data_IF_101822512998
#
_entry.id   IF_101822512998
#
_cell.length_a   1.000
_cell.length_b   1.000
_cell.length_c   1.000
_cell.angle_alpha   90.00
_cell.angle_beta   90.00
_cell.angle_gamma   90.00
#
_symmetry.space_group_name_H-M   'P 1'
#
loop_
_entity.id
_entity.type
_entity.pdbx_description
1 polymer ?
#
# COMPACT_ATOMS: atom_id res chain seq x y z
N UNK A 1 11.95 30.06 18.95
CA UNK A 1 13.34 29.25 18.22
C UNK A 1 12.74 27.91 17.75
N UNK A 2 11.89 27.55 16.56
CA UNK A 2 11.71 26.38 16.37
C UNK A 2 12.44 26.17 15.04
N UNK A 3 13.53 26.21 15.32
CA UNK A 3 14.41 25.57 14.14
C UNK A 3 15.08 24.11 14.21
N UNK A 4 14.77 23.18 13.53
CA UNK A 4 14.54 22.13 13.27
C UNK A 4 15.59 21.50 12.01
N UNK A 5 17.03 21.79 11.90
CA UNK A 5 18.15 22.13 11.12
C UNK A 5 18.86 20.85 11.15
N UNK A 6 18.99 19.94 12.24
CA UNK A 6 19.83 19.23 12.42
C UNK A 6 19.15 18.01 11.72
N UNK A 7 19.72 17.09 11.09
CA UNK A 7 19.73 15.75 10.16
C UNK A 7 18.45 14.88 11.14
N UNK A 8 18.94 14.80 12.67
CA UNK A 8 18.26 13.63 13.35
C UNK A 8 16.73 14.48 13.57
N UNK A 9 16.92 15.78 13.70
CA UNK A 9 15.14 16.82 13.70
C UNK A 9 15.21 16.26 12.82
N UNK A 10 15.34 16.66 11.51
CA UNK A 10 14.59 16.71 10.25
C UNK A 10 13.88 15.37 10.33
N UNK A 11 14.39 14.22 10.45
CA UNK A 11 13.66 12.57 10.14
C UNK A 11 12.53 12.97 10.98
N UNK A 12 12.95 13.34 12.05
CA UNK A 12 11.75 13.34 13.37
C UNK A 12 10.99 14.37 13.13
N UNK A 13 10.79 15.35 12.43
CA UNK A 13 9.86 16.37 11.36
C UNK A 13 9.55 15.78 10.48
N UNK A 14 10.25 14.97 9.49
CA UNK A 14 9.45 14.30 8.67
C UNK A 14 8.57 13.35 8.68
N UNK A 15 8.68 12.11 9.39
CA UNK A 15 7.75 11.48 10.21
C UNK A 15 6.42 12.24 11.10
N UNK A 16 6.25 12.98 11.97
CA UNK A 16 5.13 13.65 12.04
C UNK A 16 4.69 14.45 10.61
N UNK A 17 5.19 14.98 10.23
CA UNK A 17 4.43 15.61 9.00
C UNK A 17 3.61 14.76 7.99
N UNK A 18 4.37 13.87 7.66
CA UNK A 18 4.13 12.18 6.49
C UNK A 18 3.18 11.85 7.84
N UNK A 19 2.99 11.30 8.71
CA UNK A 19 2.42 10.79 9.85
C UNK A 19 0.67 11.67 9.74
N UNK A 20 0.90 12.93 9.48
CA UNK A 20 -0.24 13.95 9.77
C UNK A 20 -0.98 13.84 8.41
N UNK A 21 -0.18 13.79 7.33
CA UNK A 21 -1.02 13.66 6.06
C UNK A 21 -1.85 12.32 5.47
N UNK A 22 -0.68 11.42 6.43
CA UNK A 22 -1.32 9.71 6.21
C UNK A 22 -2.88 9.64 6.86
N UNK A 23 -3.09 10.57 8.36
CA UNK A 23 -4.04 10.65 8.93
C UNK A 23 -5.01 11.27 8.28
N UNK A 24 -4.46 12.54 7.59
CA UNK A 24 -5.77 13.11 6.90
C UNK A 24 -6.31 12.70 5.74
N UNK A 25 -5.80 12.11 4.98
CA UNK A 25 -6.20 11.46 3.98
C UNK A 25 -7.31 10.15 4.35
N UNK A 26 -6.89 9.20 5.64
CA UNK A 26 -7.76 8.35 5.71
C UNK A 26 -9.27 9.18 6.07
N UNK A 27 -9.00 10.16 6.71
CA UNK A 27 -10.31 10.98 7.99
C UNK A 27 -11.02 11.46 6.69
N UNK A 28 -10.64 12.20 5.42
CA UNK A 28 -11.05 13.35 4.91
C UNK A 28 -11.69 12.54 3.69
N UNK A 29 -11.16 11.59 3.24
CA UNK A 29 -11.43 10.87 1.67
C UNK A 29 -11.81 9.35 2.14
N UNK A 30 -11.37 8.96 3.31
CA UNK A 30 -12.06 7.49 3.73
C UNK A 30 -13.17 7.53 4.61
N UNK A 31 -13.07 8.43 5.72
CA UNK A 31 -14.09 8.98 6.32
C UNK A 31 -13.76 7.94 7.61
N UNK A 32 -12.40 7.47 7.82
CA UNK A 32 -11.68 6.85 8.50
C UNK A 32 -11.08 7.61 10.18
N UNK A 33 -11.53 7.27 11.23
CA UNK A 33 -11.00 7.81 12.28
C UNK A 33 -9.96 7.21 12.84
N UNK A 34 -8.46 7.52 12.27
CA UNK A 34 -7.36 6.40 12.45
C UNK A 34 -6.71 5.07 12.28
N UNK A 35 -6.20 4.54 12.78
CA UNK A 35 -5.61 3.14 12.53
C UNK A 35 -7.09 1.83 13.02
N UNK A 36 -7.65 2.48 14.10
CA UNK A 36 -8.79 1.97 14.91
C UNK A 36 -9.96 1.84 14.45
N UNK A 37 -10.15 3.17 13.46
CA UNK A 37 -11.48 3.89 13.33
C UNK A 37 -12.27 4.27 14.58
N UNK A 38 -11.56 4.40 15.57
CA UNK A 38 -12.37 4.75 16.45
C UNK A 38 -11.39 6.22 17.09
N UNK A 39 -9.83 6.90 16.83
CA UNK A 39 -9.22 7.89 16.89
C UNK A 39 -8.35 7.28 18.03
N UNK A 40 -7.35 6.28 18.00
CA UNK A 40 -6.28 6.02 18.52
C UNK A 40 -5.20 6.55 18.26
N UNK A 41 -4.33 6.83 19.09
CA UNK A 41 -3.17 7.45 18.97
C UNK A 41 -2.43 6.72 17.64
N UNK A 42 -1.70 7.04 16.93
CA UNK A 42 -0.58 7.05 15.85
C UNK A 42 1.31 6.88 16.22
N UNK A 43 1.24 5.76 16.18
CA UNK A 43 2.74 6.02 17.25
C UNK A 43 3.47 5.87 15.86
N UNK A 44 4.70 6.89 16.26
CA UNK A 44 6.18 6.85 14.80
C UNK A 44 6.92 7.00 15.63
N UNK A 45 7.99 5.93 15.62
CA UNK A 45 9.23 5.88 16.35
C UNK A 45 10.47 6.22 15.31
N UNK A 46 11.49 7.10 15.40
CA UNK A 46 12.22 7.24 14.35
C UNK A 46 13.80 6.75 14.84
N UNK A 47 15.25 7.03 13.79
CA UNK A 47 15.93 6.40 14.77
C UNK A 47 16.07 5.04 15.56
N UNK A 48 15.54 4.28 13.87
CA UNK A 48 15.21 3.12 15.09
C UNK A 48 16.49 2.17 14.11
N UNK A 49 17.64 1.35 15.01
CA UNK A 49 18.86 1.14 14.96
C UNK A 49 19.97 1.74 14.85
N UNK A 50 20.76 1.23 14.01
CA UNK A 50 22.38 2.08 13.64
C UNK A 50 21.99 2.20 12.24
N UNK A 51 22.43 2.61 11.22
CA UNK A 51 22.49 2.38 9.23
C UNK A 51 21.12 1.29 9.21
N UNK A 52 20.01 1.55 9.17
CA UNK A 52 19.24 0.69 9.36
C UNK A 52 18.14 0.83 8.02
N UNK A 53 18.13 0.24 6.97
CA UNK A 53 17.91 0.18 5.53
C UNK A 53 16.40 -0.30 5.98
N UNK A 54 15.61 -0.19 6.80
CA UNK A 54 13.60 -0.63 6.53
C UNK A 54 13.01 0.27 7.29
N UNK A 55 11.67 0.38 7.10
CA UNK A 55 10.44 0.47 7.97
C UNK A 55 9.63 -0.83 8.01
N UNK A 56 9.17 -0.71 9.07
CA UNK A 56 7.95 -1.64 9.75
C UNK A 56 7.22 -1.02 10.32
N UNK A 57 5.26 -1.52 10.37
CA UNK A 57 4.49 -1.43 11.30
C UNK A 57 4.80 -2.67 12.20
N UNK A 58 4.92 -2.78 13.59
CA UNK A 58 4.52 -3.66 14.72
C UNK A 58 3.40 -4.22 15.53
N UNK A 59 2.57 -4.64 15.12
CA UNK A 59 1.15 -4.59 15.71
C UNK A 59 1.11 -4.75 17.04
N UNK A 60 1.91 -5.30 17.61
CA UNK A 60 2.34 -5.81 19.30
C UNK A 60 2.49 -4.19 20.23
N UNK A 61 2.92 -3.32 18.89
CA UNK A 61 3.07 -2.04 19.93
C UNK A 61 2.44 -1.18 19.26
N UNK A 62 1.46 -1.60 18.13
CA UNK A 62 0.24 -0.51 17.48
C UNK A 62 1.10 0.99 17.03
N UNK A 63 2.84 0.44 16.68
CA UNK A 63 3.69 1.72 15.48
C UNK A 63 4.43 1.30 14.89
N UNK A 64 4.42 2.19 14.01
CA UNK A 64 5.56 2.27 12.86
C UNK A 64 6.92 2.74 13.31
N UNK A 65 7.93 1.90 12.83
CA UNK A 65 9.47 2.45 13.23
C UNK A 65 10.12 2.63 11.51
N UNK A 66 10.60 3.73 12.10
CA UNK A 66 11.57 3.90 10.66
C UNK A 66 13.23 4.24 11.03
N UNK A 67 14.04 3.23 10.01
CA UNK A 67 15.68 3.77 10.49
C UNK A 67 15.22 4.66 9.67
N UNK A 68 16.71 5.73 9.72
CA UNK A 68 17.74 6.32 9.37
C UNK A 68 18.01 6.19 8.05
N UNK A 69 17.87 4.68 7.37
CA UNK A 69 18.83 4.53 6.34
C UNK A 69 20.02 4.13 6.54
N UNK A 70 20.97 3.11 5.61
CA UNK A 70 22.16 2.78 5.06
C UNK A 70 23.48 4.17 4.75
N UNK A 71 22.07 4.72 3.98
CA UNK A 71 23.19 5.71 2.75
C UNK A 71 23.74 4.69 1.91
N UNK A 72 23.60 3.57 1.60
CA UNK A 72 23.69 2.86 0.32
C UNK A 72 22.69 2.22 -0.73
N UNK A 73 21.65 1.94 0.28
CA UNK A 73 20.04 2.07 -0.57
C UNK A 73 19.21 2.46 -0.55
N UNK A 74 19.35 2.94 1.47
CA UNK A 74 18.13 3.73 2.20
C UNK A 74 19.06 5.38 2.72
N UNK A 75 18.05 6.48 2.36
CA UNK A 75 17.89 7.47 3.16
C UNK A 75 17.11 7.45 4.00
N UNK A 76 16.86 8.35 4.97
CA UNK A 76 16.32 8.29 6.29
C UNK A 76 14.61 7.61 5.03
N UNK A 77 14.03 6.76 5.56
CA UNK A 77 12.31 6.29 5.27
C UNK A 77 11.43 7.15 5.79
N UNK A 78 11.35 7.51 6.95
CA UNK A 78 10.50 8.63 7.25
C UNK A 78 10.22 9.79 6.26
N UNK A 79 10.88 10.29 5.67
CA UNK A 79 10.87 11.25 4.38
C UNK A 79 10.29 10.76 3.74
N UNK A 80 9.95 9.63 3.21
CA UNK A 80 8.92 9.19 2.20
C UNK A 80 7.38 9.22 2.44
N UNK A 81 6.46 9.98 1.87
CA UNK A 81 5.11 10.01 2.55
C UNK A 81 4.53 9.21 1.87
N UNK A 82 4.93 7.94 0.86
CA UNK A 82 3.86 6.74 0.77
C UNK A 82 4.33 5.75 1.12
N UNK A 83 5.79 5.65 1.53
CA UNK A 83 6.36 5.23 3.11
C UNK A 83 5.70 5.09 4.59
N UNK A 84 5.52 6.10 4.55
CA UNK A 84 4.61 6.54 5.80
C UNK A 84 3.20 5.87 5.80
N UNK A 85 2.45 6.15 4.65
CA UNK A 85 1.57 5.87 4.11
C UNK A 85 1.47 4.23 3.92
N UNK A 86 2.52 3.46 3.60
CA UNK A 86 2.19 2.32 3.53
C UNK A 86 2.37 1.22 5.23
N UNK A 87 3.63 2.22 6.01
CA UNK A 87 3.16 1.79 7.06
C UNK A 87 2.22 1.87 8.25
N UNK A 88 0.92 2.79 7.83
CA UNK A 88 0.20 3.35 9.05
C UNK A 88 -1.10 2.25 8.25
N UNK A 89 -0.86 1.80 7.08
CA UNK A 89 -1.55 1.04 6.24
C UNK A 89 -1.65 -0.39 7.04
N UNK A 90 -0.45 -1.03 6.96
CA UNK A 90 -0.19 -2.20 7.61
C UNK A 90 -1.09 -2.11 9.26
N UNK A 91 -1.04 -1.22 9.75
CA UNK A 91 -2.07 -1.15 11.18
C UNK A 91 -3.50 -0.95 10.88
N UNK A 92 -3.88 -0.43 9.25
CA UNK A 92 -5.48 -0.47 9.52
C UNK A 92 -5.61 -2.36 8.97
N UNK A 93 -4.96 -2.84 7.67
CA UNK A 93 -4.77 -4.46 7.63
C UNK A 93 -4.83 -4.78 9.14
N UNK A 94 -4.25 -4.73 10.32
CA UNK A 94 -4.42 -5.16 11.02
C UNK A 94 -5.50 -5.11 12.08
N UNK A 95 -5.80 -4.21 12.10
CA UNK A 95 -7.13 -3.71 12.90
C UNK A 95 -8.81 -4.23 12.36
N UNK A 96 -8.47 -4.66 10.38
CA UNK A 96 -9.30 -4.79 10.02
C UNK A 96 -9.45 -6.35 9.40
N UNK A 97 -9.05 -6.71 8.17
CA UNK A 97 -9.27 -7.77 7.77
C UNK A 97 -7.88 -9.05 8.47
N UNK A 98 -6.83 -8.55 8.81
CA UNK A 98 -6.10 -9.22 9.63
C UNK A 98 -5.33 -10.05 8.31
N UNK A 99 -5.21 -9.95 7.84
CA UNK A 99 -4.31 -10.36 6.69
C UNK A 99 -3.02 -11.45 6.98
N UNK A 100 -3.16 -12.73 6.76
CA UNK A 100 -2.05 -13.27 7.23
C UNK A 100 -0.59 -12.30 6.44
N UNK A 101 0.43 -12.50 7.35
CA UNK A 101 1.59 -12.03 6.62
C UNK A 101 2.78 -13.47 6.22
N UNK A 102 1.20 -13.82 4.88
CA UNK A 102 2.70 -14.93 4.48
C UNK A 102 2.27 -15.12 3.05
N UNK A 103 2.87 -15.70 2.16
CA UNK A 103 2.07 -16.16 0.84
C UNK A 103 1.55 -15.22 0.06
N UNK A 104 0.28 -15.74 -0.99
CA UNK A 104 -0.96 -14.83 -0.96
C UNK A 104 -1.58 -13.74 -0.09
N UNK A 105 -2.01 -13.71 0.87
CA UNK A 105 -2.23 -13.14 1.83
C UNK A 105 -1.33 -11.86 2.51
N UNK A 106 0.21 -12.53 2.45
CA UNK A 106 0.87 -11.18 2.68
C UNK A 106 1.37 -10.39 1.37
N UNK A 107 1.31 -11.28 0.69
CA UNK A 107 1.70 -9.99 -0.66
C UNK A 107 0.26 -9.44 -0.81
N UNK A 108 -0.70 -9.98 -0.43
CA UNK A 108 -2.19 -8.81 -0.21
C UNK A 108 -1.45 -7.89 0.24
N UNK A 109 -1.48 -8.04 1.70
CA UNK A 109 -1.24 -6.94 2.78
C UNK A 109 0.08 -6.13 2.46
N UNK A 110 1.07 -6.46 1.40
CA UNK A 110 1.53 -5.67 1.51
C UNK A 110 1.14 -4.66 0.42
N UNK A 111 0.50 -5.32 -1.08
CA UNK A 111 0.34 -4.33 -2.06
C UNK A 111 -0.81 -3.56 -1.34
N UNK A 112 -1.72 -4.02 -0.77
CA UNK A 112 -2.76 -2.58 0.26
C UNK A 112 -2.02 -1.75 0.61
N UNK A 113 -0.88 -1.75 1.72
CA UNK A 113 -0.18 -0.64 1.63
C UNK A 113 0.15 0.13 0.88
N UNK A 114 0.88 -0.53 -0.35
CA UNK A 114 1.51 0.27 -1.55
C UNK A 114 0.53 0.99 -2.51
N UNK A 115 -0.92 0.53 -2.22
CA UNK A 115 -1.85 1.18 -2.67
C UNK A 115 -2.53 2.17 -2.37
N UNK A 116 -1.93 2.06 -0.75
CA UNK A 116 -3.06 3.26 -0.11
C UNK A 116 -1.62 4.10 0.16
N UNK A 117 -0.51 4.00 0.00
CA UNK A 117 0.94 4.87 0.02
C UNK A 117 0.53 5.57 -1.25
N UNK A 118 0.39 5.29 -2.03
CA UNK A 118 0.31 5.56 -3.47
C UNK A 118 -0.85 6.66 -3.79
N UNK A 119 -2.04 6.42 -2.96
CA UNK A 119 -3.23 6.85 -3.19
C UNK A 119 -2.97 8.11 -1.90
N UNK A 120 -2.58 7.84 -0.68
CA UNK A 120 -2.28 8.82 0.24
C UNK A 120 -1.48 9.94 -0.46
N UNK A 121 -0.03 9.54 -1.38
CA UNK A 121 0.82 10.36 -1.83
C UNK A 121 0.04 11.64 -2.97
N UNK A 122 -0.18 10.72 -3.95
CA UNK A 122 -1.31 11.21 -5.05
C UNK A 122 -0.28 11.03 -6.26
N UNK A 123 0.83 11.35 -6.09
CA UNK A 123 1.97 11.73 -7.20
C UNK A 123 2.08 10.65 -8.51
N UNK A 124 2.41 9.62 -8.11
CA UNK A 124 2.70 8.47 -9.23
C UNK A 124 2.99 7.16 -8.73
N UNK A 125 2.80 6.14 -9.13
CA UNK A 125 3.22 5.26 -8.77
C UNK A 125 4.53 4.24 -8.58
N UNK A 126 4.95 5.06 -8.26
CA UNK A 126 6.21 4.19 -7.93
C UNK A 126 6.61 4.31 -6.36
N UNK A 127 7.38 3.32 -5.81
CA UNK A 127 7.09 3.09 -4.38
C UNK A 127 8.74 3.94 -3.75
N UNK A 128 8.39 4.29 -2.82
CA UNK A 128 10.17 4.59 -2.07
C UNK A 128 11.16 5.86 -2.50
N UNK A 129 10.49 6.25 -3.59
CA UNK A 129 11.50 6.96 -4.51
C UNK A 129 12.28 8.25 -3.91
N UNK A 130 11.51 8.69 -2.46
CA UNK A 130 11.93 9.71 -2.05
C UNK A 130 13.19 9.45 -1.24
N UNK A 131 13.16 7.90 -0.52
CA UNK A 131 14.02 7.56 0.19
C UNK A 131 15.24 6.86 -0.30
N UNK A 132 14.79 6.60 -1.59
CA UNK A 132 15.84 5.20 -2.35
C UNK A 132 16.94 5.98 -2.92
N UNK A 133 17.73 5.56 -2.67
CA UNK A 133 18.96 6.02 -3.15
C UNK A 133 19.77 5.17 -3.91
N UNK A 134 20.22 3.87 -4.12
CA UNK A 134 20.68 2.57 -4.65
C UNK A 134 20.59 3.28 -6.12
N UNK A 135 19.58 4.05 -6.88
CA UNK A 135 19.70 3.79 -8.41
C UNK A 135 18.08 2.81 -9.02
N UNK A 136 17.66 2.94 -9.96
CA UNK A 136 16.27 2.22 -10.19
C UNK A 136 14.87 2.90 -9.06
N UNK A 137 14.51 1.67 -8.74
CA UNK A 137 13.10 1.85 -8.11
C UNK A 137 13.43 0.64 -6.93
N UNK A 138 12.81 1.33 -5.88
CA UNK A 138 12.65 0.35 -4.99
C UNK A 138 11.41 -0.82 -5.31
N UNK A 139 9.60 -0.68 -5.95
CA UNK A 139 8.62 -0.94 -6.19
C UNK A 139 8.57 0.11 -7.54
N UNK A 140 7.26 -0.57 -8.21
CA UNK A 140 6.33 0.60 -9.55
C UNK A 140 5.24 -0.20 -9.79
N UNK A 141 3.80 0.07 -9.57
CA UNK A 141 2.95 -0.60 -9.69
C UNK A 141 2.92 -0.39 -11.49
N UNK A 142 3.29 0.64 -11.94
CA UNK A 142 3.22 0.91 -13.06
C UNK A 142 4.06 -0.61 -14.15
N UNK A 143 4.78 -0.69 -13.82
CA UNK A 143 5.75 -1.97 -14.57
C UNK A 143 6.86 -1.98 -13.29
N UNK A 144 6.49 -3.43 -12.27
CA UNK A 144 6.53 -4.12 -11.24
C UNK A 144 8.08 -4.53 -11.92
N UNK A 145 8.24 -5.29 -12.92
CA UNK A 145 9.77 -5.23 -13.16
C UNK A 145 10.83 -4.89 -13.53
N UNK A 146 10.69 -3.23 -12.93
CA UNK A 146 11.83 -2.22 -12.64
C UNK A 146 12.25 -1.93 -11.33
N UNK A 147 11.39 -3.21 -10.37
CA UNK A 147 11.23 -3.36 -8.84
C UNK A 147 11.91 -5.08 -8.77
N UNK A 148 12.17 -5.51 -9.83
CA UNK A 148 12.30 -7.01 -9.91
C UNK A 148 11.09 -7.74 -9.32
N UNK A 149 9.66 -7.49 -9.41
CA UNK A 149 8.63 -8.20 -9.08
C UNK A 149 7.69 -8.22 -10.34
N UNK A 150 6.94 -9.82 -10.06
CA UNK A 150 6.09 -9.80 -11.02
C UNK A 150 5.02 -9.19 -11.23
N UNK A 151 4.10 -8.96 -12.81
CA UNK A 151 3.36 -7.82 -12.70
C UNK A 151 2.27 -9.61 -12.95
N UNK A 152 2.00 -10.70 -13.39
CA UNK A 152 1.34 -11.59 -13.85
C UNK A 152 0.96 -12.98 -13.10
N UNK A 153 0.07 -13.04 -13.00
CA UNK A 153 -0.16 -14.83 -12.21
C UNK A 153 0.76 -15.90 -12.64
N UNK A 154 1.42 -16.00 -14.01
CA UNK A 154 1.95 -16.85 -14.71
C UNK A 154 3.24 -16.93 -13.99
N UNK A 155 4.17 -15.92 -13.67
CA UNK A 155 5.83 -15.41 -13.10
C UNK A 155 5.53 -15.23 -11.39
N UNK A 156 4.47 -15.89 -10.68
CA UNK A 156 4.29 -16.04 -9.42
C UNK A 156 5.88 -16.74 -9.15
N UNK A 157 6.05 -16.09 -7.90
CA UNK A 157 7.63 -16.50 -7.37
C UNK A 157 6.97 -17.79 -6.10
N UNK A 158 7.29 -19.02 -6.28
CA UNK A 158 7.33 -19.76 -5.45
C UNK A 158 8.26 -19.81 -4.00
N UNK A 159 8.76 -19.45 -3.22
CA UNK A 159 9.69 -19.46 -2.64
C UNK A 159 9.51 -19.53 -0.79
N UNK A 160 10.32 -20.05 -0.10
CA UNK A 160 9.77 -19.99 1.19
C UNK A 160 11.02 -18.66 1.85
N UNK A 161 11.69 -17.79 0.79
CA UNK A 161 12.05 -16.54 1.64
C UNK A 161 10.71 -15.43 1.65
N UNK A 162 11.06 -14.14 2.51
CA UNK A 162 10.52 -13.64 2.14
C UNK A 162 8.42 -13.53 2.97
N UNK A 163 8.60 -14.91 3.41
CA UNK A 163 7.55 -14.81 3.90
C UNK A 163 6.41 -15.73 2.78
N UNK A 164 6.92 -16.58 2.37
CA UNK A 164 6.34 -16.78 0.38
C UNK A 164 6.31 -15.57 -0.34
N UNK A 165 7.18 -14.96 -0.47
CA UNK A 165 7.27 -13.62 -1.07
C UNK A 165 6.38 -13.00 -1.36
N UNK A 166 5.82 -12.40 0.21
CA UNK A 166 4.95 -11.21 0.15
C UNK A 166 5.33 -10.06 -0.39
N UNK A 167 6.96 -9.40 -0.52
CA UNK A 167 6.73 -8.05 -1.33
C UNK A 167 7.18 -8.79 -2.70
N UNK A 168 7.64 -9.62 -2.65
CA UNK A 168 7.95 -10.08 -4.57
C UNK A 168 6.38 -10.58 -4.93
N UNK A 169 5.61 -10.46 -4.55
CA UNK A 169 4.13 -11.26 -5.52
C UNK A 169 3.07 -10.13 -5.11
N UNK A 170 3.67 -9.18 -4.54
CA UNK A 170 3.15 -7.96 -4.44
C UNK A 170 2.46 -6.87 -5.69
N UNK A 171 3.70 -7.38 -6.37
CA UNK A 171 3.44 -6.93 -7.85
C UNK A 171 2.70 -7.14 -8.85
N UNK A 172 2.14 -8.54 -8.66
CA UNK A 172 0.82 -8.78 -9.24
C UNK A 172 -0.74 -7.99 -9.06
N UNK A 173 -0.74 -7.92 -7.60
CA UNK A 173 -2.06 -7.16 -7.15
C UNK A 173 -1.59 -5.22 -7.88
N UNK A 174 -0.22 -4.85 -7.40
CA UNK A 174 0.06 -3.36 -7.31
C UNK A 174 -0.19 -3.23 -9.14
N UNK A 175 0.09 -4.09 -9.48
CA UNK A 175 0.46 -3.93 -11.20
C UNK A 175 -1.76 -3.88 -11.44
N UNK A 176 -2.49 -4.59 -11.00
CA UNK A 176 -3.79 -5.01 -11.36
C UNK A 176 -4.36 -3.43 -10.90
N UNK A 177 -4.35 -3.18 -9.47
CA UNK A 177 -4.39 -1.79 -9.03
C UNK A 177 -4.38 -0.41 -9.86
N UNK A 178 -3.44 -0.33 -10.40
CA UNK A 178 -2.64 0.69 -11.54
C UNK A 178 -3.61 0.36 -12.45
N UNK A 179 -3.53 -0.95 -13.17
CA UNK A 179 -4.24 -0.75 -14.17
C UNK A 179 -5.98 -0.10 -14.12
N UNK A 180 -6.23 -0.19 -12.66
CA UNK A 180 -7.81 -0.22 -12.13
C UNK A 180 -7.86 1.68 -12.34
N UNK A 181 -6.52 2.38 -11.94
CA UNK A 181 -6.63 3.77 -11.38
C UNK A 181 -6.38 4.31 -13.08
N UNK A 182 -5.40 4.02 -14.18
CA UNK A 182 -5.27 3.95 -14.99
C UNK A 182 -6.00 3.97 -16.24
N UNK A 183 -7.33 2.82 -15.96
CA UNK A 183 -8.14 2.86 -16.67
C UNK A 183 -9.87 3.88 -16.55
N UNK A 184 -9.94 3.95 -14.80
CA UNK A 184 -11.33 4.94 -14.37
C UNK A 184 -10.46 6.40 -15.11
N UNK A 185 -9.24 7.09 -14.92
CA UNK A 185 -8.74 8.12 -15.62
C UNK A 185 -9.00 8.08 -16.78
N UNK A 186 -8.88 7.38 -17.66
CA UNK A 186 -9.18 7.47 -18.92
C UNK A 186 -10.60 7.35 -19.29
N UNK A 187 -11.87 7.24 -18.05
CA UNK A 187 -12.84 7.75 -18.38
C UNK A 187 -13.46 9.04 -18.33
N UNK A 188 -11.93 10.39 -17.92
CA UNK A 188 -12.10 11.21 -17.95
C UNK A 188 -12.25 12.07 -15.96
N UNK A 189 -12.09 10.73 -15.77
CA UNK A 189 -11.98 10.86 -13.44
C UNK A 189 -10.50 11.63 -13.26
N UNK A 190 -10.34 13.06 -12.25
CA UNK A 190 -9.17 13.38 -12.06
C UNK A 190 -8.54 12.47 -10.93
N UNK A 191 -9.54 11.85 -10.02
CA UNK A 191 -9.20 11.12 -8.63
C UNK A 191 -8.87 9.59 -9.14
N UNK A 192 -8.20 9.07 -10.19
CA UNK A 192 -8.38 7.41 -10.27
C UNK A 192 -7.68 7.03 -8.90
N UNK A 193 -6.18 7.62 -8.71
CA UNK A 193 -5.84 6.97 -7.11
C UNK A 193 -6.63 7.16 -6.11
N UNK A 194 -7.50 8.06 -5.51
CA UNK A 194 -8.22 8.18 -4.28
C UNK A 194 -9.81 7.11 -4.63
N UNK A 195 -9.81 6.64 -6.04
CA UNK A 195 -11.13 5.74 -6.50
C UNK A 195 -10.47 4.38 -5.99
N UNK A 196 -9.59 4.47 -6.58
CA UNK A 196 -7.99 3.37 -6.64
C UNK A 196 -8.31 2.55 -5.29
N UNK A 197 -7.92 3.36 -4.10
CA UNK A 197 -7.47 3.37 -3.34
C UNK A 197 -8.76 3.20 -2.32
N UNK A 198 -9.61 3.82 -2.57
CA UNK A 198 -11.39 4.04 -1.50
C UNK A 198 -11.72 2.25 -2.44
N UNK A 199 -11.57 1.66 -3.27
CA UNK A 199 -12.40 0.36 -3.57
C UNK A 199 -11.18 -0.75 -3.06
N UNK A 200 -10.05 -0.69 -2.78
CA UNK A 200 -8.99 -1.50 -1.92
C UNK A 200 -9.38 -1.21 -0.60
N UNK A 201 -9.20 -0.09 0.01
CA UNK A 201 -10.01 0.23 1.43
C UNK A 201 -11.43 -0.26 1.67
N UNK A 202 -12.03 -0.60 1.40
CA UNK A 202 -13.33 -0.87 1.55
C UNK A 202 -13.47 -2.55 1.31
N UNK A 203 -12.60 -3.08 0.42
CA UNK A 203 -12.61 -4.17 0.03
C UNK A 203 -11.76 -4.89 1.33
N UNK A 204 -10.30 -4.27 1.86
CA UNK A 204 -9.71 -4.50 3.28
C UNK A 204 -10.99 -4.61 4.54
N UNK A 205 -11.62 -3.58 4.26
CA UNK A 205 -12.34 -3.04 5.77
C UNK A 205 -13.75 -4.25 6.29
N UNK A 206 -14.28 -4.71 4.53
CA UNK A 206 -15.53 -5.18 4.91
C UNK A 206 -15.63 -6.15 4.23
N UNK A 207 -14.40 -7.29 3.75
CA UNK A 207 -15.05 -8.60 2.63
C UNK A 207 -13.48 -9.09 2.46
N UNK A 208 -12.28 -8.57 3.11
CA UNK A 208 -11.15 -9.41 3.36
C UNK A 208 -11.17 -10.08 4.63
N UNK A 209 -10.01 -11.13 5.20
CA UNK A 209 -10.32 -11.93 6.30
C UNK A 209 -8.97 -12.63 5.95
N UNK A 210 -8.36 -12.88 7.18
CA UNK A 210 -6.99 -13.22 7.22
C UNK A 210 -6.35 -14.35 6.42
N UNK A 211 -7.59 -15.11 5.76
CA UNK A 211 -6.63 -15.78 4.31
C UNK A 211 -6.74 -15.34 3.04
N UNK A 212 -7.85 -14.26 3.11
CA UNK A 212 -8.05 -13.74 1.57
C UNK A 212 -6.88 -14.27 0.41
N UNK A 213 -6.97 -14.63 -0.25
CA UNK A 213 -6.30 -14.71 -1.44
C UNK A 213 -6.41 -14.19 -2.94
N UNK A 214 -5.59 -14.10 -3.56
CA UNK A 214 -5.50 -13.18 -4.61
C UNK A 214 -7.01 -13.38 -5.51
N UNK A 215 -7.74 -15.00 -5.59
CA UNK A 215 -8.84 -14.83 -6.46
C UNK A 215 -10.16 -14.59 -5.38
N UNK A 216 -10.50 -14.30 -4.85
CA UNK A 216 -10.89 -13.70 -3.65
C UNK A 216 -11.16 -12.34 -3.83
N UNK A 217 -9.98 -11.92 -3.48
CA UNK A 217 -9.35 -10.50 -3.37
C UNK A 217 -10.12 -9.82 -4.88
N UNK A 218 -9.67 -10.32 -6.40
CA UNK A 218 -10.32 -10.10 -7.15
C UNK A 218 -12.07 -10.12 -6.85
N UNK A 219 -12.95 -10.60 -6.53
CA UNK A 219 -14.04 -10.77 -6.70
C UNK A 219 -14.54 -9.90 -5.77
N UNK A 220 -14.22 -9.74 -4.73
CA UNK A 220 -14.51 -8.71 -3.30
C UNK A 220 -14.13 -7.80 -4.21
N UNK A 221 -13.20 -7.34 -4.87
CA UNK A 221 -12.57 -5.85 -4.77
C UNK A 221 -14.03 -5.44 -6.29
N UNK A 222 -14.32 -6.39 -7.03
CA UNK A 222 -15.51 -6.38 -8.30
C UNK A 222 -16.49 -6.22 -7.57
N UNK A 223 -17.22 -7.41 -6.21
CA UNK A 223 -18.08 -6.87 -5.03
C UNK A 223 -18.20 -5.47 -4.90
N UNK A 224 -17.50 -4.75 -4.50
CA UNK A 224 -17.13 -3.50 -3.64
C UNK A 224 -17.51 -2.57 -4.64
N UNK A 225 -16.67 -2.87 -5.97
CA UNK A 225 -16.94 -1.27 -7.18
C UNK A 225 -18.07 -1.70 -7.79
N UNK A 226 -19.33 -2.64 -7.46
CA UNK A 226 -20.57 -2.61 -8.06
C UNK A 226 -21.00 -1.94 -6.93
N UNK A 227 -21.32 -2.07 -5.64
CA UNK A 227 -21.86 -1.45 -4.62
C UNK A 227 -21.24 -0.01 -4.41
N UNK A 228 -20.13 0.52 -4.54
CA UNK A 228 -19.87 1.83 -4.44
C UNK A 228 -20.39 2.86 -5.50
N UNK A 229 -20.31 2.15 -7.34
CA UNK A 229 -20.76 2.89 -8.55
C UNK A 229 -21.50 2.06 -8.89
N UNK A 230 -22.22 1.27 -8.19
CA UNK A 230 -23.47 0.97 -9.39
C UNK A 230 -23.11 -0.47 -9.95
N UNK A 231 -23.95 -1.46 -9.85
CA UNK A 231 -23.49 -2.53 -10.77
C UNK A 231 -23.12 -2.66 -12.42
N UNK A 232 -23.77 -1.64 -13.01
CA UNK A 232 -23.53 -1.50 -14.40
C UNK A 232 -22.07 -0.35 -14.49
N UNK A 233 -21.92 0.00 -13.65
CA UNK A 233 -20.70 1.06 -14.08
C UNK A 233 -19.92 1.01 -14.93
N UNK A 234 -19.21 1.70 -15.17
CA UNK A 234 -18.15 1.51 -16.35
C UNK A 234 -16.93 0.96 -14.95
N UNK A 235 -16.51 1.61 -13.90
CA UNK A 235 -15.66 0.69 -13.24
C UNK A 235 -15.67 -0.73 -12.66
N UNK A 236 -17.11 -1.30 -12.94
CA UNK A 236 -16.86 -2.38 -12.64
C UNK A 236 -15.66 -3.63 -13.43
N UNK A 237 -16.25 -3.11 -14.98
CA UNK A 237 -15.64 -3.42 -16.15
C UNK A 237 -14.37 -2.85 -15.88
N UNK A 238 -13.55 -2.25 -16.08
CA UNK A 238 -12.30 -2.06 -15.79
C UNK A 238 -11.96 -2.47 -14.35
N UNK A 239 -12.07 -3.11 -13.55
CA UNK A 239 -11.88 -4.03 -12.39
C UNK A 239 -11.17 -4.96 -12.86
N UNK A 240 -12.43 -6.05 -13.40
CA UNK A 240 -12.83 -6.93 -14.03
C UNK A 240 -11.48 -7.03 -14.91
N UNK A 241 -11.24 -6.22 -15.75
CA UNK A 241 -10.53 -6.25 -16.85
C UNK A 241 -8.94 -6.07 -16.18
N UNK A 242 -8.76 -5.53 -15.47
CA UNK A 242 -7.65 -5.08 -14.78
C UNK A 242 -7.34 -6.54 -14.29
N UNK A 243 -7.66 -7.15 -13.20
CA UNK A 243 -7.31 -8.59 -12.87
C UNK A 243 -7.54 -9.35 -13.65
N UNK A 244 -8.05 -9.60 -14.71
CA UNK A 244 -7.52 -10.71 -16.04
C UNK A 244 -6.42 -10.08 -16.53
N UNK A 245 -6.11 -9.14 -16.99
CA UNK A 245 -4.79 -9.18 -17.52
C UNK A 245 -3.34 -9.40 -16.69
N UNK A 246 -3.51 -9.46 -15.13
CA UNK A 246 -2.86 -9.86 -14.39
C UNK A 246 -3.09 -11.50 -14.06
N UNK A 247 -3.77 -12.38 -14.87
CA UNK A 247 -3.71 -13.55 -15.11
C UNK A 247 -4.89 -14.14 -13.16
N UNK A 248 -5.34 -13.04 -12.96
CA UNK A 248 -6.39 -13.60 -12.34
C UNK A 248 -7.71 -13.67 -12.02
N UNK A 249 -8.47 -14.33 -12.47
CA UNK A 249 -9.98 -14.72 -13.24
C UNK A 249 -10.97 -14.95 -12.03
N UNK A 250 -12.08 -14.83 -12.53
CA UNK A 250 -13.46 -15.39 -12.05
C UNK A 250 -12.89 -16.76 -10.82
N UNK A 251 -12.99 -16.68 -9.64
CA UNK A 251 -13.58 -18.26 -9.35
C UNK A 251 -15.20 -18.26 -8.79
N UNK A 252 -15.95 -19.12 -8.52
CA UNK A 252 -16.65 -19.43 -7.71
C UNK A 252 -16.59 -19.48 -6.68
N UNK A 253 -16.91 -18.53 -5.36
CA UNK A 253 -16.95 -18.63 -4.20
C UNK A 253 -18.17 -19.53 -3.34
#
# INVERSE_FOLDING_TARGET
>A
NNNFIADNQVNSVDAYVNTNKTYDYYKNKLNRNSIDNKGMNINGFVHVGMNYGNAFWYGPYDGMFFGDGDGVYFSSLAKSLDVVGHELSHGVTNKESNLKYENESGALNESFSDIMGVAVEGKNFVLGEDCWVAGGVMRDMEDPSRGGQPAHMKDYAFTFYDNGGVHTNSGIINHAAYLVADGIEKTGAKNSKDIMGKIFYTANCYKWDETTNFAKCRNDVVQVTKELYGENSNYVKIVEKAFDQVGITATPQ
#
